data_IF_106485544297
#
_entry.id   IF_106485544297
#
_cell.length_a   1.000
_cell.length_b   1.000
_cell.length_c   1.000
_cell.angle_alpha   90.00
_cell.angle_beta   90.00
_cell.angle_gamma   90.00
#
_symmetry.space_group_name_H-M   'P 1'
#
loop_
_entity.id
_entity.type
_entity.pdbx_description
1 polymer ?
#
# COMPACT_ATOMS: atom_id res chain seq x y z
N UNK A 1 -50.07 -55.75 18.71
CA UNK A 1 -48.29 -54.68 18.64
C UNK A 1 -48.46 -53.77 17.25
N UNK A 2 -48.28 -52.46 17.35
CA UNK A 2 -48.35 -51.13 16.34
C UNK A 2 -46.82 -51.49 16.31
N UNK A 3 -46.49 -50.75 14.42
CA UNK A 3 -45.44 -51.13 14.43
C UNK A 3 -45.47 -49.56 13.10
N UNK A 4 -45.83 -48.21 13.77
CA UNK A 4 -45.75 -47.34 12.76
C UNK A 4 -44.02 -47.00 12.46
N UNK A 5 -43.79 -47.30 11.12
CA UNK A 5 -42.92 -46.41 10.91
C UNK A 5 -42.20 -45.59 10.34
N UNK A 6 -41.60 -44.19 11.15
CA UNK A 6 -41.90 -42.87 10.70
C UNK A 6 -40.28 -42.88 10.00
N UNK A 7 -41.20 -42.39 8.76
CA UNK A 7 -39.42 -41.97 7.88
C UNK A 7 -39.63 -40.45 7.80
N UNK A 8 -38.32 -40.00 9.00
CA UNK A 8 -38.33 -38.92 8.81
C UNK A 8 -36.90 -38.20 7.37
N UNK A 9 -38.10 -37.82 6.14
CA UNK A 9 -36.97 -36.91 5.23
C UNK A 9 -36.66 -35.80 5.68
N UNK A 10 -35.18 -36.14 5.91
CA UNK A 10 -34.23 -34.80 5.94
C UNK A 10 -34.45 -34.23 5.03
N UNK A 11 -35.14 -32.80 4.91
CA UNK A 11 -34.87 -32.14 3.59
C UNK A 11 -33.13 -31.46 3.67
N UNK A 12 -32.30 -31.58 3.70
CA UNK A 12 -31.05 -31.14 3.36
C UNK A 12 -31.55 -29.77 2.49
N UNK A 13 -32.04 -28.94 3.31
CA UNK A 13 -31.97 -27.60 2.47
C UNK A 13 -30.64 -27.53 2.40
N UNK A 14 -29.83 -27.66 1.57
CA UNK A 14 -28.32 -27.25 0.81
C UNK A 14 -28.57 -25.81 0.42
N UNK A 15 -28.91 -24.77 1.17
CA UNK A 15 -29.08 -23.24 1.08
C UNK A 15 -27.47 -23.38 0.30
N UNK A 16 -27.18 -23.52 -0.68
CA UNK A 16 -26.10 -22.46 -1.34
C UNK A 16 -26.00 -21.18 -0.86
N UNK A 17 -25.07 -20.39 0.38
CA UNK A 17 -24.49 -19.66 0.56
C UNK A 17 -23.94 -18.99 -0.31
N UNK A 18 -24.64 -18.53 -1.99
CA UNK A 18 -24.32 -17.37 -2.80
C UNK A 18 -24.27 -16.19 -1.20
N UNK A 19 -23.05 -15.90 -0.80
CA UNK A 19 -22.45 -14.73 -0.10
C UNK A 19 -23.11 -13.73 -1.02
N UNK A 20 -24.51 -13.23 -0.67
CA UNK A 20 -25.12 -11.76 -1.19
C UNK A 20 -24.00 -10.62 -0.90
N UNK A 21 -23.53 -10.21 -2.05
CA UNK A 21 -22.77 -8.93 -2.06
C UNK A 21 -23.21 -8.17 -0.77
N UNK A 22 -22.82 -8.11 0.15
CA UNK A 22 -23.28 -7.23 1.31
C UNK A 22 -23.53 -5.78 0.97
N UNK A 23 -24.41 -4.87 0.28
CA UNK A 23 -24.42 -3.63 0.20
C UNK A 23 -23.37 -3.03 1.07
N UNK A 24 -22.70 -1.63 0.23
CA UNK A 24 -21.98 -1.55 0.59
C UNK A 24 -22.14 -0.15 2.01
N UNK A 25 -21.67 0.06 3.01
CA UNK A 25 -22.20 1.40 3.47
C UNK A 25 -21.58 2.47 3.30
N UNK A 26 -22.19 3.25 3.24
CA UNK A 26 -21.75 4.88 3.03
C UNK A 26 -20.81 5.88 3.42
N UNK A 27 -19.53 6.34 3.40
CA UNK A 27 -19.55 7.62 3.84
C UNK A 27 -18.92 8.75 3.58
N UNK A 28 -19.21 9.47 4.07
CA UNK A 28 -19.03 10.85 3.85
C UNK A 28 -18.10 11.68 4.65
N UNK A 29 -17.09 12.27 4.26
CA UNK A 29 -16.02 12.78 3.86
C UNK A 29 -15.67 14.48 3.78
N UNK A 30 -15.54 15.56 4.78
CA UNK A 30 -15.16 17.02 4.25
C UNK A 30 -14.30 17.05 3.69
N UNK A 31 -14.06 17.51 2.32
CA UNK A 31 -13.06 17.94 1.85
C UNK A 31 -11.54 19.04 2.75
N UNK A 32 -10.63 18.49 2.56
CA UNK A 32 -9.64 19.02 3.69
C UNK A 32 -8.39 19.87 2.84
N UNK A 33 -7.89 21.36 1.99
CA UNK A 33 -7.12 21.46 0.97
C UNK A 33 -5.94 20.89 1.57
N UNK A 34 -5.62 20.57 2.54
CA UNK A 34 -4.32 19.81 3.23
C UNK A 34 -3.92 18.35 2.94
N UNK A 35 -4.70 18.14 3.07
CA UNK A 35 -4.81 16.37 2.87
C UNK A 35 -5.46 16.07 1.33
N UNK A 36 -6.27 16.70 1.00
CA UNK A 36 -7.11 16.49 -0.58
C UNK A 36 -6.25 17.15 -1.56
N UNK A 37 -5.73 16.36 -3.05
CA UNK A 37 -5.92 16.91 -4.10
C UNK A 37 -6.70 16.21 -4.92
N UNK A 38 -7.69 17.17 -5.80
CA UNK A 38 -8.29 16.51 -6.87
C UNK A 38 -8.37 17.49 -8.11
N UNK A 39 -8.73 17.19 -9.36
CA UNK A 39 -8.75 18.09 -10.24
C UNK A 39 -10.28 18.45 -10.24
N UNK A 40 -10.97 17.73 -9.45
CA UNK A 40 -12.80 18.28 -9.40
C UNK A 40 -12.99 19.25 -8.60
N UNK A 41 -11.69 19.09 -7.63
CA UNK A 41 -11.61 20.26 -6.40
C UNK A 41 -10.67 21.48 -6.86
N UNK A 42 -9.59 21.31 -7.49
CA UNK A 42 -8.36 21.82 -7.83
C UNK A 42 -8.41 21.67 -8.98
N UNK A 43 -9.16 22.45 -9.98
CA UNK A 43 -8.51 21.85 -11.33
C UNK A 43 -7.64 22.30 -11.95
N UNK A 44 -6.66 23.53 -11.47
CA UNK A 44 -5.47 24.22 -11.78
C UNK A 44 -3.94 22.92 -11.64
N UNK A 45 -3.72 21.98 -10.89
CA UNK A 45 -2.22 21.33 -11.01
C UNK A 45 -2.65 20.44 -12.37
N UNK A 46 -3.59 20.28 -13.10
CA UNK A 46 -3.27 19.58 -14.09
C UNK A 46 -2.41 20.21 -15.33
N UNK A 47 -2.61 21.52 -15.26
CA UNK A 47 -1.49 22.24 -16.27
C UNK A 47 -0.58 23.32 -15.80
N UNK A 48 -0.11 23.09 -14.22
CA UNK A 48 1.12 23.53 -13.58
C UNK A 48 2.06 22.78 -13.70
N UNK A 49 3.21 23.89 -13.53
CA UNK A 49 4.79 23.29 -13.99
C UNK A 49 5.09 22.46 -13.15
N UNK A 50 6.41 21.71 -12.95
CA UNK A 50 6.69 21.27 -11.61
C UNK A 50 6.87 21.58 -10.49
N UNK A 51 7.60 23.17 -10.87
CA UNK A 51 7.81 24.14 -9.75
C UNK A 51 6.52 24.49 -8.79
N UNK A 52 5.39 25.00 -9.54
CA UNK A 52 3.98 24.54 -8.88
C UNK A 52 3.89 23.09 -7.79
N UNK A 53 3.83 22.48 -8.84
CA UNK A 53 3.66 21.28 -7.62
C UNK A 53 4.70 20.91 -6.61
N UNK A 54 5.65 21.58 -6.88
CA UNK A 54 6.88 21.77 -5.38
C UNK A 54 5.87 21.96 -4.43
N UNK A 55 5.77 23.22 -4.42
CA UNK A 55 5.28 24.29 -4.03
C UNK A 55 3.61 24.27 -3.15
N UNK A 56 2.84 23.51 -3.30
CA UNK A 56 1.84 23.00 -3.23
C UNK A 56 2.41 21.44 -2.59
N UNK A 57 2.91 20.89 -2.90
CA UNK A 57 3.27 19.59 -2.23
C UNK A 57 4.06 20.20 -0.64
N UNK A 58 5.27 21.18 -0.97
CA UNK A 58 5.58 22.09 0.57
C UNK A 58 4.45 22.06 1.14
N UNK A 59 3.48 23.47 0.90
CA UNK A 59 2.40 23.89 1.57
C UNK A 59 2.00 22.89 2.09
N UNK A 60 1.68 21.47 1.98
CA UNK A 60 1.15 20.22 2.40
C UNK A 60 1.56 19.54 3.02
N UNK A 61 2.90 19.59 3.05
CA UNK A 61 4.15 18.66 4.06
C UNK A 61 4.02 19.59 5.17
N UNK A 62 3.96 21.41 5.48
CA UNK A 62 4.14 21.93 6.33
C UNK A 62 2.66 22.12 7.37
N UNK A 63 1.95 21.27 7.03
CA UNK A 63 0.39 20.80 7.29
C UNK A 63 -0.16 19.70 7.69
N UNK A 64 0.44 18.83 7.46
CA UNK A 64 -0.17 17.16 7.26
C UNK A 64 1.20 16.68 8.41
N UNK A 65 0.56 15.44 8.92
CA UNK A 65 1.58 14.33 9.78
C UNK A 65 2.16 13.64 8.80
N UNK A 66 1.45 13.20 7.63
CA UNK A 66 1.71 12.69 6.47
C UNK A 66 2.64 12.58 5.37
N UNK A 67 3.61 11.74 4.69
CA UNK A 67 4.39 11.75 3.93
C UNK A 67 3.57 11.84 2.49
N UNK A 68 2.96 12.03 2.91
CA UNK A 68 1.54 12.16 0.74
C UNK A 68 0.00 12.41 1.40
N UNK A 69 -0.69 12.55 0.33
CA UNK A 69 -1.91 13.00 0.60
C UNK A 69 -3.03 12.11 0.05
N UNK A 70 -3.92 11.89 0.21
CA UNK A 70 -5.20 11.71 -0.67
C UNK A 70 -5.29 12.18 -2.31
N UNK A 71 -5.17 11.46 -3.24
CA UNK A 71 -5.42 11.66 -4.39
C UNK A 71 -6.62 11.72 -4.66
N UNK A 72 -8.10 12.01 -5.17
CA UNK A 72 -9.64 11.79 -5.83
C UNK A 72 -9.52 12.16 -7.28
N UNK A 73 -10.26 11.47 -8.08
CA UNK A 73 -10.84 11.79 -8.92
C UNK A 73 -12.10 11.73 -9.21
N UNK A 74 -12.94 12.84 -9.46
CA UNK A 74 -14.32 12.24 -9.48
C UNK A 74 -14.81 11.71 -10.62
N UNK A 75 -16.16 10.97 -10.47
CA UNK A 75 -16.72 10.38 -11.51
C UNK A 75 -17.15 10.88 -12.50
N UNK A 76 -17.51 12.63 -12.28
CA UNK A 76 -18.24 13.36 -13.26
C UNK A 76 -19.66 13.85 -13.35
N UNK A 77 -20.12 13.10 -11.55
CA UNK A 77 -21.69 13.50 -11.45
C UNK A 77 -21.25 14.10 -9.99
N UNK A 78 -22.53 15.29 -9.88
CA UNK A 78 -22.39 15.54 -8.41
C UNK A 78 -23.74 15.36 -8.37
N UNK A 79 -23.64 14.60 -6.86
CA UNK A 79 -24.80 13.85 -6.03
C UNK A 79 -25.10 15.30 -5.80
N UNK A 80 -26.60 15.41 -5.74
CA UNK A 80 -27.58 16.39 -4.84
C UNK A 80 -28.45 15.87 -3.86
N UNK A 81 -28.89 16.50 -2.63
CA UNK A 81 -29.92 16.20 -1.79
C UNK A 81 -29.96 15.15 -0.94
N UNK A 82 -28.33 14.47 -0.58
CA UNK A 82 -28.18 13.07 -0.20
C UNK A 82 -27.93 13.87 1.27
N UNK A 83 -28.32 13.29 2.13
CA UNK A 83 -28.71 14.05 3.90
C UNK A 83 -27.86 12.76 4.88
N UNK A 84 -26.70 13.46 4.96
CA UNK A 84 -25.50 12.37 5.43
C UNK A 84 -25.50 12.86 6.99
N UNK A 85 -26.08 11.69 7.88
CA UNK A 85 -26.01 11.59 9.90
C UNK A 85 -24.80 12.23 9.82
N UNK A 86 -23.88 12.10 9.12
CA UNK A 86 -22.26 12.67 9.46
C UNK A 86 -21.28 12.97 8.84
N UNK A 87 -20.61 13.95 8.76
CA UNK A 87 -19.46 14.07 7.84
C UNK A 87 -18.49 13.81 8.37
N UNK A 88 -17.13 12.77 8.11
CA UNK A 88 -15.88 12.86 8.90
C UNK A 88 -14.78 13.93 8.52
N UNK A 89 -13.80 13.68 8.94
CA UNK A 89 -12.65 14.29 9.08
C UNK A 89 -11.45 13.67 8.30
N UNK A 90 -11.27 13.77 7.22
CA UNK A 90 -10.54 13.14 5.93
C UNK A 90 -9.10 12.98 6.41
N UNK A 91 -8.24 14.35 7.55
CA UNK A 91 -7.67 14.15 7.95
C UNK A 91 -7.51 13.32 9.74
N UNK A 92 -8.14 13.47 10.17
CA UNK A 92 -8.19 12.37 11.45
C UNK A 92 -8.20 11.12 11.03
N UNK A 93 -8.98 10.90 10.21
CA UNK A 93 -9.09 9.51 9.33
C UNK A 93 -7.80 8.50 8.93
N UNK A 94 -7.24 9.68 8.10
CA UNK A 94 -5.86 9.02 7.67
C UNK A 94 -5.03 9.19 8.43
N UNK A 95 -4.88 10.10 9.57
CA UNK A 95 -3.45 10.44 10.27
C UNK A 95 -3.83 9.32 11.19
N UNK A 96 -5.09 8.32 11.53
CA UNK A 96 -5.02 7.10 12.21
C UNK A 96 -3.41 6.19 11.79
N UNK A 97 -3.02 5.93 13.20
CA UNK A 97 -1.71 5.35 12.69
C UNK A 97 -1.93 3.16 11.94
N UNK A 98 -3.50 3.01 12.21
CA UNK A 98 -3.70 1.64 11.38
C UNK A 98 -3.68 1.54 10.13
N UNK A 99 -3.23 2.88 9.70
CA UNK A 99 -2.95 3.15 8.12
C UNK A 99 -1.89 2.67 7.35
N UNK A 100 -1.47 3.09 8.69
CA UNK A 100 0.55 3.43 8.20
C UNK A 100 1.38 2.25 7.72
N UNK A 101 2.55 2.27 7.46
CA UNK A 101 2.66 0.85 7.00
C UNK A 101 3.53 0.53 8.47
N UNK A 102 3.96 -0.76 9.03
CA UNK A 102 4.08 -1.03 10.02
C UNK A 102 6.22 -0.52 10.72
N UNK A 103 5.72 -0.07 11.77
CA UNK A 103 7.06 0.50 12.50
C UNK A 103 6.49 1.68 13.12
N UNK A 104 7.57 2.09 13.66
CA UNK A 104 7.66 3.06 15.13
C UNK A 104 7.98 4.21 14.19
N UNK A 105 8.66 4.48 12.93
CA UNK A 105 8.66 5.64 12.35
C UNK A 105 8.13 6.20 11.16
N UNK A 106 7.86 4.75 10.60
CA UNK A 106 7.03 4.91 8.89
C UNK A 106 6.05 6.23 8.85
N UNK A 107 6.09 7.20 8.36
CA UNK A 107 4.80 8.37 8.25
C UNK A 107 4.66 8.21 6.82
N UNK A 108 4.38 7.00 6.31
CA UNK A 108 3.90 6.90 5.09
C UNK A 108 2.24 6.21 5.28
N UNK A 109 1.72 6.48 4.70
CA UNK A 109 0.07 5.52 4.50
C UNK A 109 0.75 4.77 3.89
N UNK A 110 0.03 3.20 4.60
CA UNK A 110 -0.25 1.61 3.39
C UNK A 110 -1.59 2.26 2.51
N UNK A 111 -0.51 2.55 1.09
CA UNK A 111 -1.98 2.53 -0.02
C UNK A 111 -2.96 1.46 -0.01
N UNK A 112 -2.57 0.46 0.51
CA UNK A 112 -3.45 -1.53 0.68
C UNK A 112 -4.00 -1.28 1.52
N UNK A 113 -3.30 -1.29 2.71
CA UNK A 113 -4.44 -0.68 4.35
C UNK A 113 -5.67 0.14 3.75
N UNK A 114 -5.45 1.44 3.29
CA UNK A 114 -6.44 2.35 2.88
C UNK A 114 -7.11 1.74 1.75
N UNK A 115 -6.85 1.38 0.81
CA UNK A 115 -8.33 0.84 -0.17
C UNK A 115 -8.87 -0.06 0.98
N UNK A 116 -8.38 -1.50 1.61
CA UNK A 116 -9.14 -2.68 2.45
C UNK A 116 -10.26 -2.09 2.95
N UNK A 117 -9.64 -0.43 3.82
CA UNK A 117 -10.11 -0.08 4.61
C UNK A 117 -11.55 1.15 4.53
N UNK A 118 -11.43 1.30 3.44
CA UNK A 118 -12.18 2.59 2.41
C UNK A 118 -12.72 1.68 1.53
N UNK A 119 -11.91 2.01 0.19
CA UNK A 119 -12.84 1.91 -0.86
C UNK A 119 -13.69 0.45 -1.33
N UNK A 120 -12.64 -0.82 -1.06
CA UNK A 120 -13.10 -1.81 -0.66
C UNK A 120 -14.68 -2.09 0.25
N UNK A 121 -14.36 -1.34 1.12
CA UNK A 121 -15.62 -1.86 2.28
C UNK A 121 -16.68 -0.77 2.09
N UNK A 122 -16.60 0.43 1.53
CA UNK A 122 -17.59 1.90 2.26
C UNK A 122 -17.62 2.47 0.41
N UNK A 123 -18.83 2.76 0.21
CA UNK A 123 -19.31 4.10 -1.01
C UNK A 123 -18.63 5.13 0.06
N UNK A 124 -17.91 5.92 -0.74
CA UNK A 124 -17.44 7.11 -0.19
C UNK A 124 -18.03 8.67 -0.98
N UNK A 125 -18.03 9.42 -0.67
CA UNK A 125 -18.04 10.53 -1.22
C UNK A 125 -17.77 11.88 -0.40
N UNK A 126 -17.00 12.79 -1.15
CA UNK A 126 -16.05 14.00 -0.85
C UNK A 126 -17.51 15.46 -0.75
N UNK A 127 -17.58 15.56 0.26
CA UNK A 127 -18.51 17.19 0.38
C UNK A 127 -17.96 18.14 -0.31
N UNK A 128 -18.78 19.15 -0.52
CA UNK A 128 -18.92 19.92 -1.06
C UNK A 128 -20.03 20.93 -1.02
N UNK A 129 -19.98 22.06 0.35
CA UNK A 129 -21.08 22.62 0.15
C UNK A 129 -22.72 21.53 0.13
N UNK A 130 -23.97 21.77 -0.66
CA UNK A 130 -24.71 21.08 -0.50
C UNK A 130 -24.38 19.35 -1.43
N UNK A 131 -23.58 19.89 -2.76
CA UNK A 131 -23.09 19.03 -3.75
C UNK A 131 -22.12 17.83 -3.27
N UNK A 132 -22.10 16.60 -3.67
CA UNK A 132 -21.70 15.32 -3.39
C UNK A 132 -20.22 14.44 -4.46
N UNK A 133 -19.32 14.17 -4.13
CA UNK A 133 -18.36 14.19 -5.10
C UNK A 133 -18.30 12.09 -4.82
N UNK A 134 -18.68 11.85 -5.48
CA UNK A 134 -17.96 10.53 -5.70
C UNK A 134 -16.80 10.36 -6.09
N UNK A 135 -15.65 9.71 -5.76
CA UNK A 135 -14.71 9.36 -6.55
C UNK A 135 -14.58 8.09 -7.61
N UNK A 136 -13.80 8.29 -8.56
CA UNK A 136 -14.17 6.93 -9.31
C UNK A 136 -12.50 6.30 -8.92
N UNK A 137 -11.74 7.11 -8.81
CA UNK A 137 -10.64 6.91 -8.21
C UNK A 137 -9.77 7.65 -7.14
N UNK A 138 -9.56 7.08 -5.96
CA UNK A 138 -8.73 7.32 -4.74
C UNK A 138 -7.77 6.60 -4.41
N UNK A 139 -6.66 7.56 -4.00
CA UNK A 139 -5.45 6.67 -3.83
C UNK A 139 -4.93 7.99 -2.68
N UNK A 140 -3.41 6.94 -1.97
CA UNK A 140 -2.93 7.56 -1.38
C UNK A 140 -1.64 8.13 -2.27
N UNK A 141 -1.16 9.14 -2.48
CA UNK A 141 -0.01 9.83 -3.39
C UNK A 141 0.78 9.88 -2.22
N UNK A 142 2.12 8.95 -2.00
CA UNK A 142 3.29 9.92 -1.01
C UNK A 142 4.14 10.97 -1.99
N UNK A 143 4.68 11.96 -1.29
CA UNK A 143 5.21 12.89 -1.80
C UNK A 143 6.92 12.75 -2.38
N UNK A 144 7.44 11.86 -2.26
CA UNK A 144 8.36 11.00 -2.70
C UNK A 144 8.64 9.67 -3.89
N UNK A 145 9.64 9.49 -4.39
CA UNK A 145 10.62 10.40 -4.34
C UNK A 145 9.99 11.24 -4.68
N UNK A 146 10.81 12.73 -4.88
CA UNK A 146 10.72 14.37 -4.91
C UNK A 146 12.05 14.62 -5.71
N UNK A 147 12.19 16.01 -6.55
CA UNK A 147 13.19 16.13 -6.85
C UNK A 147 13.45 17.14 -6.09
N UNK A 148 14.51 17.84 -5.95
CA UNK A 148 14.74 19.06 -5.34
C UNK A 148 14.96 20.45 -6.28
N UNK A 149 15.46 21.66 -6.22
CA UNK A 149 15.92 22.51 -7.07
C UNK A 149 16.87 22.15 -8.16
N UNK A 150 17.43 21.44 -8.01
CA UNK A 150 19.05 20.72 -8.74
C UNK A 150 18.66 19.42 -9.28
N UNK A 151 17.43 19.25 -9.65
CA UNK A 151 17.29 17.85 -9.81
C UNK A 151 17.11 16.61 -9.56
N UNK A 152 17.98 16.77 -8.00
CA UNK A 152 18.45 15.74 -7.50
C UNK A 152 17.08 14.92 -7.15
N UNK A 153 17.03 13.67 -6.88
CA UNK A 153 15.81 12.63 -6.04
C UNK A 153 16.39 12.89 -4.71
N UNK A 154 15.07 13.41 -4.13
CA UNK A 154 15.42 13.35 -2.60
C UNK A 154 14.11 12.24 -2.16
N UNK A 155 14.60 11.26 -1.35
CA UNK A 155 14.30 9.75 -0.75
C UNK A 155 13.49 10.33 0.67
N UNK A 156 12.49 9.64 0.68
CA UNK A 156 11.84 9.99 2.26
C UNK A 156 13.01 8.96 3.00
N UNK A 157 13.39 10.04 4.49
CA UNK A 157 14.41 9.70 5.38
C UNK A 157 13.54 8.83 6.39
N UNK A 158 12.04 8.85 6.34
CA UNK A 158 11.50 8.72 7.72
C UNK A 158 10.59 7.38 7.32
N UNK A 159 12.04 6.24 7.22
CA UNK A 159 11.59 4.69 6.75
C UNK A 159 11.74 4.06 7.96
N UNK A 160 10.94 2.88 8.72
CA UNK A 160 10.98 1.88 9.50
C UNK A 160 12.36 0.69 9.00
N UNK A 161 12.76 0.00 9.66
CA UNK A 161 13.91 -0.51 9.58
C UNK A 161 13.21 -2.25 9.00
N UNK A 162 13.74 -2.91 8.14
CA UNK A 162 13.17 -4.66 7.99
C UNK A 162 14.39 -4.97 8.19
N UNK A 163 15.11 -6.22 9.35
CA UNK A 163 15.87 -6.76 8.87
C UNK A 163 15.37 -8.61 8.71
N UNK A 164 15.76 -8.79 7.70
CA UNK A 164 15.32 -10.23 7.61
C UNK A 164 16.98 -11.42 7.20
N UNK A 165 16.53 -12.58 7.93
CA UNK A 165 17.57 -13.63 8.01
C UNK A 165 18.09 -13.82 6.39
N UNK A 166 19.66 -13.52 5.90
CA UNK A 166 19.61 -13.88 4.58
C UNK A 166 19.81 -15.82 4.22
N UNK A 167 18.49 -16.50 3.76
CA UNK A 167 18.77 -17.33 3.19
C UNK A 167 18.69 -17.94 2.32
N UNK A 168 19.90 -18.48 2.07
CA UNK A 168 20.34 -18.92 0.96
C UNK A 168 20.04 -19.77 0.03
N UNK A 169 18.96 -20.70 0.59
CA UNK A 169 17.77 -21.21 0.06
C UNK A 169 16.81 -20.44 -0.63
N UNK A 170 16.39 -19.44 -0.41
CA UNK A 170 15.48 -18.77 -0.98
C UNK A 170 15.78 -17.44 -1.88
N UNK A 171 16.87 -16.93 -1.49
CA UNK A 171 17.51 -15.76 -2.11
C UNK A 171 18.95 -16.55 -2.46
N UNK A 172 19.01 -16.37 -4.10
CA UNK A 172 19.93 -16.85 -4.44
C UNK A 172 21.02 -15.50 -5.55
N UNK A 173 22.22 -15.43 -6.13
CA UNK A 173 22.83 -14.59 -6.70
C UNK A 173 23.42 -15.49 -8.47
N UNK A 174 23.60 -14.70 -8.86
CA UNK A 174 24.25 -15.25 -10.59
C UNK A 174 26.15 -14.97 -9.80
N UNK A 175 26.48 -15.79 -10.80
CA UNK A 175 28.03 -15.55 -10.40
C UNK A 175 29.28 -14.15 -11.09
N UNK A 176 28.16 -13.89 -12.24
CA UNK A 176 28.36 -12.52 -13.19
C UNK A 176 27.79 -11.37 -12.36
N UNK A 177 26.80 -11.44 -11.44
CA UNK A 177 25.76 -10.37 -10.47
C UNK A 177 25.86 -10.87 -9.01
N UNK A 178 26.92 -10.65 -8.32
CA UNK A 178 27.20 -11.11 -6.66
C UNK A 178 26.49 -9.85 -5.88
N UNK A 179 26.63 -8.85 -6.76
CA UNK A 179 25.41 -7.56 -5.68
C UNK A 179 24.15 -7.37 -6.13
N UNK A 180 23.13 -8.51 -6.52
CA UNK A 180 22.17 -8.53 -6.79
C UNK A 180 21.88 -9.92 -6.39
N UNK A 181 20.96 -10.02 -5.61
CA UNK A 181 19.81 -11.09 -4.36
C UNK A 181 18.61 -10.87 -5.03
N UNK A 182 18.82 -12.32 -6.38
CA UNK A 182 17.46 -12.89 -6.56
C UNK A 182 16.65 -13.72 -5.24
N UNK A 183 15.42 -13.46 -5.52
CA UNK A 183 14.13 -14.70 -4.09
C UNK A 183 13.55 -15.64 -5.80
N UNK A 184 13.42 -16.80 -5.14
CA UNK A 184 12.48 -18.06 -5.76
C UNK A 184 11.69 -17.42 -6.05
N UNK A 185 10.45 -16.91 -5.74
CA UNK A 185 9.51 -16.69 -5.97
C UNK A 185 9.13 -15.80 -7.29
N UNK A 186 10.10 -14.59 -7.32
CA UNK A 186 9.68 -13.79 -8.76
C UNK A 186 10.54 -14.72 -9.99
N UNK A 187 9.52 -15.07 -10.51
CA UNK A 187 8.96 -15.76 -12.03
C UNK A 187 8.62 -14.97 -12.78
N UNK A 188 8.91 -14.29 -14.44
CA UNK A 188 8.64 -13.76 -15.02
C UNK A 188 9.25 -13.05 -16.13
N UNK A 189 8.27 -12.21 -16.76
CA UNK A 189 9.18 -11.08 -17.66
C UNK A 189 9.28 -10.22 -16.95
N UNK A 190 9.37 -9.38 -15.70
CA UNK A 190 9.66 -8.38 -14.50
C UNK A 190 10.40 -9.52 -13.57
N UNK A 191 11.31 -8.82 -13.10
CA UNK A 191 12.28 -9.66 -11.80
C UNK A 191 12.38 -9.11 -11.04
N UNK A 192 11.78 -8.90 -9.81
CA UNK A 192 12.39 -8.37 -8.81
C UNK A 192 13.68 -9.25 -7.77
N UNK A 193 14.60 -8.09 -7.42
CA UNK A 193 15.19 -8.52 -6.84
C UNK A 193 15.71 -7.36 -5.93
N UNK A 194 17.13 -7.66 -4.71
CA UNK A 194 17.05 -6.84 -4.15
C UNK A 194 19.21 -6.98 -4.44
N UNK A 195 19.17 -5.06 -4.55
CA UNK A 195 20.49 -4.44 -4.99
C UNK A 195 21.17 -4.52 -3.78
N UNK A 196 22.78 -4.83 -3.32
CA UNK A 196 23.40 -4.09 -2.41
C UNK A 196 23.69 -2.93 -2.68
N UNK A 197 23.72 -2.55 -1.37
CA UNK A 197 24.49 -0.88 -1.29
C UNK A 197 25.34 -1.24 -0.63
N UNK A 198 25.45 -1.35 0.44
CA UNK A 198 26.01 -1.33 1.85
C UNK A 198 26.77 -2.44 2.83
N UNK A 199 27.24 -3.09 3.24
CA UNK A 199 28.13 -3.46 4.68
C UNK A 199 28.08 -2.85 6.26
N UNK A 200 27.27 -3.07 6.52
CA UNK A 200 27.72 -2.46 8.61
C UNK A 200 27.52 -3.49 9.09
N UNK A 201 28.68 -3.59 9.89
CA UNK A 201 29.28 -4.34 10.85
C UNK A 201 28.98 -4.21 12.73
N UNK A 202 28.04 -3.00 13.10
CA UNK A 202 27.74 -2.69 14.14
C UNK A 202 26.01 -1.80 14.14
N UNK A 203 25.19 -2.43 13.40
CA UNK A 203 23.86 -2.63 13.87
C UNK A 203 23.48 -3.43 14.94
N UNK A 204 22.17 -2.81 15.20
CA UNK A 204 21.48 -3.57 16.51
C UNK A 204 19.99 -4.27 15.73
N UNK A 205 19.75 -5.18 15.45
CA UNK A 205 18.72 -5.98 15.19
C UNK A 205 17.41 -6.19 15.68
N UNK A 206 16.59 -5.61 16.09
CA UNK A 206 15.45 -5.89 17.68
C UNK A 206 14.51 -6.66 16.78
N UNK A 207 14.07 -7.26 15.89
CA UNK A 207 13.19 -8.94 14.74
C UNK A 207 14.34 -8.92 14.05
N UNK A 208 14.15 -9.85 13.62
CA UNK A 208 14.63 -10.56 12.20
C UNK A 208 13.61 -11.67 11.92
N UNK A 209 13.27 -11.42 10.60
CA UNK A 209 12.38 -12.05 9.48
C UNK A 209 12.63 -12.76 8.92
N UNK A 210 11.80 -13.84 8.32
CA UNK A 210 11.99 -14.93 7.25
C UNK A 210 11.49 -14.11 6.18
N UNK A 211 12.21 -13.70 4.98
CA UNK A 211 12.25 -13.00 3.78
C UNK A 211 10.71 -13.94 3.37
N UNK A 212 11.10 -15.57 3.28
CA UNK A 212 10.24 -16.13 2.23
C UNK A 212 8.71 -16.16 2.84
N UNK A 213 8.61 -16.38 4.46
CA UNK A 213 7.64 -16.18 5.05
C UNK A 213 6.68 -15.37 4.60
N UNK A 214 7.39 -13.99 4.94
CA UNK A 214 7.30 -12.27 4.77
C UNK A 214 6.65 -12.36 3.02
N UNK A 215 7.26 -12.58 2.53
CA UNK A 215 6.51 -12.78 1.15
C UNK A 215 5.54 -13.47 0.78
N UNK A 216 5.66 -14.80 0.66
CA UNK A 216 4.76 -15.77 0.68
C UNK A 216 3.59 -15.24 1.53
N UNK A 217 3.14 -14.77 2.87
CA UNK A 217 1.99 -14.19 3.46
C UNK A 217 1.54 -12.57 2.89
N UNK A 218 2.67 -12.50 2.24
CA UNK A 218 2.18 -10.87 1.89
C UNK A 218 0.84 -11.21 0.61
N UNK A 219 -0.11 -9.44 0.90
CA UNK A 219 -1.27 -9.66 -0.40
C UNK A 219 -0.49 -9.79 -1.69
N UNK A 220 0.75 -9.81 -1.88
CA UNK A 220 1.54 -9.43 -3.38
C UNK A 220 1.57 -10.92 -3.53
N UNK A 221 1.29 -12.03 -2.63
CA UNK A 221 1.77 -13.86 -3.38
C UNK A 221 0.38 -14.21 -3.12
N UNK A 222 0.51 -14.88 -4.24
CA UNK A 222 -1.26 -15.99 -4.73
C UNK A 222 -0.60 -17.20 -5.40
N UNK A 223 -0.20 -18.25 -4.56
CA UNK A 223 -0.06 -19.56 -4.95
C UNK A 223 -0.91 -20.16 -5.63
N UNK A 224 -2.13 -19.78 -6.12
CA UNK A 224 -2.99 -20.29 -6.91
C UNK A 224 -2.89 -19.72 -8.00
N UNK A 225 -2.30 -18.75 -8.73
CA UNK A 225 -1.93 -17.87 -9.97
C UNK A 225 -0.50 -18.35 -10.87
N UNK A 226 -0.58 -18.60 -11.80
CA UNK A 226 0.59 -19.15 -12.58
C UNK A 226 1.82 -18.20 -12.24
N UNK A 227 1.73 -16.68 -11.79
CA UNK A 227 2.93 -15.84 -11.58
C UNK A 227 1.91 -15.71 -10.35
N UNK A 228 2.97 -16.02 -9.74
CA UNK A 228 2.17 -16.53 -7.88
C UNK A 228 2.82 -14.88 -7.20
N UNK A 229 3.75 -14.52 -7.70
CA UNK A 229 4.08 -13.01 -6.84
C UNK A 229 3.75 -12.13 -8.04
N UNK A 230 3.65 -10.84 -7.39
CA UNK A 230 3.38 -9.63 -8.19
C UNK A 230 4.79 -8.78 -8.05
N UNK A 231 4.99 -8.83 -8.33
CA UNK A 231 7.27 -8.39 -8.47
C UNK A 231 7.06 -6.77 -8.40
N UNK A 232 6.42 -6.38 -9.15
CA UNK A 232 5.99 -4.59 -8.87
C UNK A 232 5.41 -4.32 -8.03
N UNK A 233 4.58 -5.21 -7.56
CA UNK A 233 4.05 -4.38 -6.35
C UNK A 233 4.71 -4.37 -4.54
N UNK A 234 5.37 -5.52 -4.95
CA UNK A 234 6.23 -6.23 -3.51
C UNK A 234 7.88 -4.99 -4.22
N UNK A 235 7.94 -4.46 -4.96
CA UNK A 235 9.22 -3.93 -5.25
C UNK A 235 8.40 -2.10 -4.41
N UNK A 236 7.23 -1.79 -4.67
CA UNK A 236 6.83 -0.67 -4.88
C UNK A 236 7.00 -0.71 -2.89
N UNK A 237 5.90 -1.68 -2.42
CA UNK A 237 6.11 -1.77 -1.11
C UNK A 237 6.86 -1.41 0.07
N UNK A 238 8.00 -2.47 -0.74
CA UNK A 238 9.10 -2.71 0.09
C UNK A 238 10.14 -1.31 0.10
N UNK A 239 9.99 -0.94 -1.20
CA UNK A 239 10.62 0.41 -1.51
C UNK A 239 10.47 1.47 -0.07
N UNK A 240 9.16 1.57 0.51
CA UNK A 240 8.81 2.30 1.57
C UNK A 240 9.80 1.81 3.17
N UNK A 241 10.59 0.89 2.83
CA UNK A 241 11.42 0.77 3.91
C UNK A 241 12.84 0.47 3.75
N UNK A 242 13.93 0.41 4.86
CA UNK A 242 14.94 0.22 5.08
C UNK A 242 15.38 -1.14 5.34
N UNK A 243 16.19 -1.49 4.27
CA UNK A 243 16.07 -3.17 3.98
C UNK A 243 17.17 -3.72 4.41
N UNK A 244 17.94 -4.96 5.57
CA UNK A 244 18.93 -5.31 5.62
C UNK A 244 19.10 -6.47 5.50
N UNK A 245 19.54 -7.47 4.87
CA UNK A 245 19.80 -9.09 4.97
C UNK A 245 21.15 -9.09 6.01
N UNK A 246 20.76 -10.14 6.64
CA UNK A 246 21.35 -10.11 7.96
C UNK A 246 21.96 -11.70 8.08
N UNK A 247 23.27 -11.90 7.86
CA UNK A 247 24.34 -13.67 8.13
C UNK A 247 23.80 -14.19 9.17
N UNK A 248 23.99 -15.39 8.87
CA UNK A 248 23.14 -16.86 10.02
C UNK A 248 24.07 -16.15 11.22
N UNK A 249 24.87 -15.79 11.46
CA UNK A 249 26.07 -14.91 12.54
C UNK A 249 25.57 -13.76 12.84
N UNK A 250 24.68 -13.14 12.62
CA UNK A 250 24.15 -11.77 12.70
C UNK A 250 25.46 -10.81 13.02
N UNK A 251 26.58 -11.10 12.31
CA UNK A 251 27.82 -10.30 12.37
C UNK A 251 27.90 -9.48 11.00
N UNK A 252 26.97 -9.31 10.26
CA UNK A 252 27.23 -8.52 8.89
C UNK A 252 25.76 -8.08 8.57
N UNK A 253 25.35 -6.55 8.41
CA UNK A 253 24.24 -6.54 7.90
C UNK A 253 24.26 -5.62 6.43
N UNK A 254 23.56 -6.50 5.70
CA UNK A 254 23.79 -6.21 4.22
C UNK A 254 22.74 -5.10 3.55
N UNK A 255 23.20 -3.56 3.89
CA UNK A 255 21.77 -3.00 3.50
C UNK A 255 22.15 -3.30 1.36
N UNK A 256 20.20 -3.67 1.88
CA UNK A 256 19.72 -3.68 0.08
C UNK A 256 18.57 -3.11 -0.35
N UNK A 257 18.50 -2.72 -1.60
CA UNK A 257 17.32 -1.52 -2.41
C UNK A 257 16.56 -2.77 -3.02
N UNK A 258 15.12 -2.58 -2.78
CA UNK A 258 14.39 -3.46 -3.87
C UNK A 258 14.38 -2.62 -5.34
N UNK A 259 14.81 -3.64 -6.19
CA UNK A 259 14.82 -3.46 -7.62
C UNK A 259 13.90 -4.25 -8.49
N UNK A 260 13.48 -3.93 -9.67
CA UNK A 260 12.41 -4.33 -10.36
C UNK A 260 12.87 -4.05 -11.59
N UNK A 261 13.27 -4.98 -12.33
CA UNK A 261 13.91 -4.82 -14.43
C UNK A 261 12.81 -5.75 -14.86
N UNK A 262 12.19 -4.76 -16.16
CA UNK A 262 11.63 -5.54 -17.32
C UNK A 262 12.30 -6.10 -18.32
N UNK A 263 12.41 -7.50 -18.74
CA UNK A 263 13.31 -7.85 -19.84
C UNK A 263 11.95 -7.79 -20.97
N UNK A 264 12.46 -6.72 -22.07
CA UNK A 264 11.69 -6.92 -23.21
C UNK A 264 11.70 -8.47 -24.04
#
# INVERSE_FOLDING_TARGET
>A
MKTYIIIISFFFFVSSLIAQEKEKDTLFFGIDKYYTISPTITPNLSYKTYSDWIEVTKEQMDHTKTNGYISFIGDGYLTKNLKPKKILSIKEYIENRKFYYDGKYNQIVDKWKLKDSLTDKYIIYFVKGDEFIQPRILEYKSYYPRRDKDWNAVQNKVKDTLFFKLDNEYVYHWEDTPEEYFIKDSMGNERFFFKKAEILKTLKSKKLLNLKEFVQSSRFYNKDKQQKLSDHDLADFLSDYIIFFVNENKSEFIHVNPTLVVYD
#
